data_IF_212045647716
#
_entry.id   IF_212045647716
#
_cell.length_a   1.000
_cell.length_b   1.000
_cell.length_c   1.000
_cell.angle_alpha   90.00
_cell.angle_beta   90.00
_cell.angle_gamma   90.00
#
_symmetry.space_group_name_H-M   'P 1'
#
loop_
_entity.id
_entity.type
_entity.pdbx_description
1 polymer ?
#
# COMPACT_ATOMS: atom_id res chain seq x y z
N UNK A 1 -14.11 5.56 2.53
CA UNK A 1 -13.70 4.76 1.56
C UNK A 1 -13.19 3.81 2.46
N UNK A 2 -13.41 2.50 2.23
CA UNK A 2 -12.67 1.42 3.17
C UNK A 2 -10.83 1.47 2.83
N UNK A 3 -10.36 1.47 3.77
CA UNK A 3 -8.89 0.99 3.62
C UNK A 3 -7.85 -0.27 3.89
N UNK A 4 -7.13 -0.62 3.15
CA UNK A 4 -6.39 -1.74 2.93
C UNK A 4 -4.87 -1.78 3.24
N UNK A 5 -4.18 -2.10 4.27
CA UNK A 5 -2.89 -2.47 4.55
C UNK A 5 -2.33 -3.35 3.28
N UNK A 6 -1.81 -3.45 2.64
CA UNK A 6 -0.90 -4.35 1.40
C UNK A 6 -0.11 -4.86 2.02
N UNK A 7 0.95 -5.83 2.17
CA UNK A 7 2.24 -6.46 2.36
C UNK A 7 2.83 -6.92 0.76
N UNK A 8 4.29 -6.83 0.70
CA UNK A 8 4.35 -6.83 -0.99
C UNK A 8 5.75 -7.30 -0.44
N UNK A 9 6.60 -8.40 -0.76
CA UNK A 9 7.37 -8.86 -0.50
C UNK A 9 8.22 -8.56 -1.78
N UNK A 10 9.60 -8.32 -1.24
CA UNK A 10 10.62 -8.02 -2.48
C UNK A 10 11.53 -8.89 -2.45
N UNK A 11 12.00 -8.79 -4.31
CA UNK A 11 12.51 -10.10 -4.33
C UNK A 11 14.53 -9.49 -4.23
N UNK A 12 15.46 -9.94 -3.94
CA UNK A 12 16.67 -9.11 -3.06
C UNK A 12 17.43 -8.78 -4.60
N UNK A 13 18.20 -7.37 -3.73
CA UNK A 13 18.76 -6.82 -5.23
C UNK A 13 18.28 -5.81 -5.95
N UNK A 14 16.94 -5.44 -5.60
CA UNK A 14 16.37 -4.29 -5.99
C UNK A 14 16.61 -3.12 -5.76
N UNK A 15 17.79 -2.14 -7.04
CA UNK A 15 18.30 -0.65 -7.02
C UNK A 15 16.55 -0.15 -6.40
N UNK A 16 17.42 1.50 -6.18
CA UNK A 16 16.36 2.18 -6.25
C UNK A 16 15.66 2.63 -7.33
N UNK A 17 16.28 2.50 -8.36
CA UNK A 17 15.63 2.44 -9.76
C UNK A 17 14.49 1.71 -9.79
N UNK A 18 14.63 0.91 -9.74
CA UNK A 18 13.81 -0.54 -9.79
C UNK A 18 12.50 0.06 -8.74
N UNK A 19 12.55 0.65 -7.78
CA UNK A 19 11.71 0.91 -6.58
C UNK A 19 10.92 2.29 -7.42
N UNK A 20 11.88 3.31 -7.57
CA UNK A 20 11.58 4.05 -8.16
C UNK A 20 10.64 3.77 -9.26
N UNK A 21 11.06 3.04 -10.47
CA UNK A 21 9.52 3.02 -11.66
C UNK A 21 8.66 1.77 -11.29
N UNK A 22 8.70 0.40 -10.03
CA UNK A 22 7.19 0.31 -9.57
C UNK A 22 6.62 0.94 -8.90
N UNK A 23 6.91 2.11 -8.13
CA UNK A 23 6.07 3.81 -7.53
C UNK A 23 5.44 4.37 -8.67
N UNK A 24 6.30 4.73 -9.82
CA UNK A 24 5.74 5.47 -10.99
C UNK A 24 4.80 4.87 -11.86
N UNK A 25 4.93 3.75 -11.97
CA UNK A 25 3.90 2.14 -12.44
C UNK A 25 2.49 2.39 -11.60
N UNK A 26 2.32 2.20 -10.25
CA UNK A 26 1.86 2.32 -8.91
C UNK A 26 0.36 3.23 -9.18
N UNK A 27 1.01 4.95 -9.20
CA UNK A 27 0.75 5.98 -9.43
C UNK A 27 0.08 5.78 -11.05
N UNK A 28 0.81 5.63 -12.01
CA UNK A 28 0.13 5.73 -13.48
C UNK A 28 -1.18 4.77 -13.18
N UNK A 29 -0.85 3.63 -13.11
CA UNK A 29 -2.52 2.88 -12.98
C UNK A 29 -3.21 3.18 -12.04
N UNK A 30 -2.81 3.68 -10.68
CA UNK A 30 -4.17 4.01 -10.13
C UNK A 30 -5.22 5.49 -10.31
N UNK A 31 -4.52 5.73 -11.24
CA UNK A 31 -5.07 7.24 -11.96
C UNK A 31 -6.11 7.06 -12.80
N UNK A 32 -5.98 5.76 -13.64
CA UNK A 32 -7.25 5.15 -14.23
C UNK A 32 -8.13 4.14 -13.90
N UNK A 33 -7.99 3.92 -12.14
CA UNK A 33 -9.02 2.96 -11.70
C UNK A 33 -9.57 3.79 -10.73
N UNK A 34 -11.05 4.00 -10.74
CA UNK A 34 -11.87 4.91 -10.11
C UNK A 34 -12.26 4.14 -8.95
N UNK A 35 -12.00 5.54 -7.51
CA UNK A 35 -11.45 4.75 -6.00
C UNK A 35 -10.41 4.29 -5.76
N UNK A 36 -9.31 4.09 -6.59
CA UNK A 36 -8.31 3.34 -5.86
C UNK A 36 -7.24 4.47 -5.47
N UNK A 37 -6.61 4.56 -4.47
CA UNK A 37 -5.35 5.49 -4.02
C UNK A 37 -4.61 5.12 -2.99
N UNK A 38 -3.47 5.07 -3.73
CA UNK A 38 -2.32 4.86 -2.86
C UNK A 38 -2.15 6.24 -1.51
N UNK A 39 -2.06 6.14 -0.21
CA UNK A 39 -1.74 6.86 0.61
C UNK A 39 -0.26 7.19 0.84
N UNK A 40 0.20 6.01 1.63
CA UNK A 40 1.78 6.14 1.79
C UNK A 40 2.29 4.52 1.51
N UNK A 41 3.75 4.78 1.68
CA UNK A 41 4.28 3.09 2.15
C UNK A 41 5.36 2.96 2.96
N UNK A 42 5.73 2.26 3.93
CA UNK A 42 6.41 1.92 4.17
C UNK A 42 7.65 0.70 4.05
N UNK A 43 8.80 0.92 3.55
CA UNK A 43 9.44 -0.04 3.18
C UNK A 43 10.56 -0.07 4.43
N UNK A 44 10.38 -1.86 4.63
CA UNK A 44 11.22 -1.98 5.62
C UNK A 44 12.87 -1.85 5.26
N UNK A 45 13.75 -1.89 6.45
CA UNK A 45 14.92 -1.44 6.26
C UNK A 45 15.95 -1.90 5.62
N UNK A 46 15.72 -3.73 6.05
CA UNK A 46 16.09 -4.75 5.39
C UNK A 46 16.20 -4.93 3.34
N UNK A 47 14.90 -3.68 3.32
CA UNK A 47 14.03 -3.67 1.50
C UNK A 47 13.49 -4.97 1.60
N UNK A 48 13.24 -6.05 2.55
CA UNK A 48 12.49 -7.05 2.19
C UNK A 48 11.19 -7.31 1.73
N UNK A 49 10.33 -6.32 2.16
CA UNK A 49 8.78 -5.76 2.22
C UNK A 49 8.52 -4.29 2.05
N UNK A 50 7.45 -3.68 1.51
CA UNK A 50 6.66 -3.06 1.70
C UNK A 50 5.29 -3.14 2.41
N UNK A 51 4.84 -2.48 3.14
CA UNK A 51 3.86 -1.97 4.09
C UNK A 51 2.99 -0.83 2.87
N UNK A 52 1.95 -0.94 2.30
CA UNK A 52 1.21 -0.12 1.74
C UNK A 52 0.10 0.38 1.84
N UNK A 53 -0.62 1.43 2.32
CA UNK A 53 -1.79 1.61 2.71
C UNK A 53 -2.33 2.50 1.35
N UNK A 54 -3.85 1.49 1.13
CA UNK A 54 -4.80 2.31 0.12
C UNK A 54 -5.75 2.58 0.74
N UNK A 55 -6.79 3.49 -0.41
CA UNK A 55 -8.19 3.42 0.03
C UNK A 55 -8.49 2.90 -1.28
N UNK A 56 -9.60 1.78 -1.27
CA UNK A 56 -10.09 0.86 -2.50
C UNK A 56 -11.83 1.10 -1.93
N UNK A 57 -12.73 0.47 -3.02
CA UNK A 57 -13.72 0.29 -3.07
C UNK A 57 -13.82 -1.39 -2.41
N UNK A 58 -12.96 -1.99 -2.65
CA UNK A 58 -13.01 -3.97 -2.33
C UNK A 58 -11.45 -4.20 -2.51
N UNK A 59 -10.62 -5.38 -1.86
CA UNK A 59 -9.77 -5.94 -1.89
C UNK A 59 -9.54 -6.37 -3.50
N UNK A 60 -10.65 -6.45 -3.95
CA UNK A 60 -10.41 -6.83 -5.34
C UNK A 60 -9.79 -5.96 -6.54
N UNK A 61 -10.01 -4.40 -6.26
CA UNK A 61 -9.79 -3.39 -6.49
C UNK A 61 -8.26 -3.09 -6.57
N UNK A 62 -7.66 -3.20 -4.87
CA UNK A 62 -6.57 -3.11 -5.07
C UNK A 62 -5.75 -4.40 -5.30
N UNK A 63 -6.00 -5.47 -5.45
CA UNK A 63 -5.56 -6.48 -6.21
C UNK A 63 -5.30 -6.25 -7.91
N UNK A 64 -6.20 -6.09 -8.87
CA UNK A 64 -6.36 -5.56 -9.99
C UNK A 64 -5.63 -4.11 -9.95
N UNK A 65 -5.87 -3.40 -9.69
CA UNK A 65 -4.58 -2.07 -9.58
C UNK A 65 -3.29 -2.78 -9.47
N UNK A 66 -2.48 -3.48 -8.20
CA UNK A 66 -1.43 -4.21 -8.18
C UNK A 66 -1.01 -5.26 -9.35
N UNK A 67 -1.73 -5.64 -10.27
CA UNK A 67 -1.87 -6.52 -11.68
C UNK A 67 -1.62 -5.87 -11.97
N UNK A 68 -2.05 -4.40 -12.54
CA UNK A 68 -1.99 -3.78 -14.02
C UNK A 68 -0.70 -2.75 -13.56
N UNK A 69 -0.37 -3.07 -12.57
CA UNK A 69 1.03 -2.36 -12.26
C UNK A 69 2.17 -3.00 -11.99
N UNK A 70 1.73 -4.36 -12.41
CA UNK A 70 3.46 -5.13 -11.73
C UNK A 70 3.80 -4.92 -10.82
N UNK A 71 3.27 -5.06 -9.78
CA UNK A 71 4.11 -5.24 -8.23
C UNK A 71 3.38 -5.99 -7.58
N UNK A 72 4.28 -6.60 -6.72
CA UNK A 72 3.18 -8.03 -5.93
C UNK A 72 2.46 -7.34 -4.97
N UNK A 73 1.43 -8.40 -4.14
CA UNK A 73 0.40 -7.85 -3.69
C UNK A 73 -0.09 -9.24 -2.84
N UNK A 74 0.78 -9.68 -2.24
CA UNK A 74 1.11 -10.99 -1.05
C UNK A 74 -0.31 -10.86 -0.27
N UNK A 75 -0.42 -10.22 1.02
CA UNK A 75 -1.81 -9.82 1.64
C UNK A 75 -2.05 -8.61 1.44
N UNK A 76 -3.71 -8.88 1.27
CA UNK A 76 -4.28 -7.27 1.47
C UNK A 76 -5.40 -7.14 3.03
N UNK A 77 -5.17 -6.88 3.64
CA UNK A 77 -6.21 -6.89 4.94
C UNK A 77 -7.15 -5.12 5.32
N UNK A 78 -8.17 -5.16 5.12
CA UNK A 78 -9.14 -4.04 5.65
C UNK A 78 -8.61 -3.68 6.87
N UNK A 79 -8.52 -2.21 7.07
CA UNK A 79 -8.29 -1.83 8.21
C UNK A 79 -8.52 -0.73 8.81
N UNK A 80 -8.51 -0.70 10.41
CA UNK A 80 -9.19 1.70 10.39
C UNK A 80 -7.93 2.06 10.97
N UNK A 81 -7.77 3.43 10.93
CA UNK A 81 -6.90 3.79 11.70
C UNK A 81 -7.02 4.12 12.73
N UNK A 82 -5.92 4.28 14.01
CA UNK A 82 -6.17 4.40 15.25
C UNK A 82 -4.96 5.27 15.69
N UNK A 83 -5.10 6.30 16.41
CA UNK A 83 -4.23 7.56 16.20
C UNK A 83 -4.08 7.69 17.95
N UNK A 84 -2.66 7.48 18.59
CA UNK A 84 -2.39 8.00 19.90
C UNK A 84 -3.31 9.32 20.59
N UNK A 85 -3.79 10.32 19.77
CA UNK A 85 -4.72 11.37 20.36
C UNK A 85 -5.74 11.16 20.99
N UNK A 86 -6.57 10.10 20.50
CA UNK A 86 -7.76 9.39 20.65
C UNK A 86 -7.59 8.59 21.81
N UNK A 87 -6.70 8.85 22.47
CA UNK A 87 -6.12 7.69 23.81
C UNK A 87 -5.82 8.72 24.83
N UNK A 88 -5.08 9.96 24.52
CA UNK A 88 -4.03 10.90 25.38
C UNK A 88 -4.99 11.74 26.25
N UNK A 89 -6.21 12.10 25.72
CA UNK A 89 -7.36 12.64 26.24
C UNK A 89 -8.34 12.36 27.30
N UNK A 90 -7.99 10.98 27.73
CA UNK A 90 -8.64 9.83 28.43
C UNK A 90 -8.40 9.58 29.99
N UNK A 91 -8.96 10.40 31.09
CA UNK A 91 -8.71 9.90 32.24
C UNK A 91 -8.90 8.50 32.44
N UNK A 92 -8.19 7.31 31.93
CA UNK A 92 -7.72 6.17 32.61
C UNK A 92 -6.22 6.05 33.14
#
# INVERSE_FOLDING_TARGET
MPRYVIERNLSPGLSEADIDAAARRAVAVNSTLSGVRWIHSNLAVDRSKFFCEYEAPSPQAVREAARLAEVPCDTITEVREVHPDAYAKSDW
#
